data_IF_824103433680
#
_entry.id   IF_824103433680
#
_cell.length_a   1.000
_cell.length_b   1.000
_cell.length_c   1.000
_cell.angle_alpha   90.00
_cell.angle_beta   90.00
_cell.angle_gamma   90.00
#
_symmetry.space_group_name_H-M   'P 1'
#
loop_
_entity.id
_entity.type
_entity.pdbx_description
1 polymer ?
#
# COMPACT_ATOMS: atom_id res chain seq x y z
N UNK A 1 3.52 -2.66 8.43
CA UNK A 1 4.02 -3.28 9.49
C UNK A 1 5.82 -4.25 9.08
N UNK A 2 6.73 -3.88 9.32
CA UNK A 2 8.41 -4.17 9.05
C UNK A 2 9.18 -3.21 9.80
N UNK A 3 9.91 -3.63 9.86
CA UNK A 3 11.33 -2.74 10.56
C UNK A 3 12.02 -2.60 9.66
N UNK A 4 12.63 -1.65 9.22
CA UNK A 4 13.53 -0.96 7.89
C UNK A 4 14.85 -0.27 8.66
N UNK A 5 15.71 -0.67 7.84
CA UNK A 5 17.22 -0.36 8.25
C UNK A 5 17.54 0.68 6.90
N UNK A 6 17.80 1.78 7.16
CA UNK A 6 17.92 3.41 6.07
C UNK A 6 19.10 3.48 6.03
N UNK A 7 20.21 3.45 5.07
CA UNK A 7 21.69 3.80 4.79
C UNK A 7 21.46 4.32 3.86
N UNK A 8 22.26 5.66 4.56
CA UNK A 8 22.81 6.68 3.54
C UNK A 8 23.79 6.70 3.38
N UNK A 9 24.10 7.03 2.09
CA UNK A 9 25.87 7.07 1.24
C UNK A 9 26.05 8.46 0.56
N UNK A 10 27.12 8.37 1.07
CA UNK A 10 28.19 10.18 0.90
C UNK A 10 28.95 9.85 -0.02
N UNK A 11 29.54 10.69 -0.70
CA UNK A 11 30.71 10.61 -1.77
C UNK A 11 32.32 10.96 -0.85
N UNK A 12 32.84 11.50 -1.45
CA UNK A 12 34.47 11.43 -0.59
C UNK A 12 34.52 13.29 -0.27
N UNK A 13 33.50 14.12 -1.09
CA UNK A 13 33.22 15.32 -0.62
C UNK A 13 31.52 15.61 0.73
N UNK A 14 31.27 14.08 1.08
CA UNK A 14 30.16 14.84 2.46
C UNK A 14 28.30 14.79 1.57
N UNK A 15 28.87 14.66 0.39
CA UNK A 15 27.32 14.69 -0.30
C UNK A 15 26.54 13.43 -0.44
N UNK A 16 25.30 13.63 -0.40
CA UNK A 16 24.52 12.54 -0.91
C UNK A 16 24.99 12.02 -2.16
N UNK A 17 25.62 10.53 -2.38
CA UNK A 17 25.39 9.70 -3.55
C UNK A 17 24.45 8.58 -3.94
N UNK A 18 24.19 8.13 -2.56
CA UNK A 18 22.34 7.33 -2.43
C UNK A 18 22.02 6.91 -1.63
N UNK A 19 21.10 6.26 -1.58
CA UNK A 19 20.37 5.34 -0.44
C UNK A 19 20.12 4.18 -0.45
N UNK A 20 20.10 3.05 0.50
CA UNK A 20 19.30 2.03 0.31
C UNK A 20 18.91 1.55 1.10
N UNK A 21 17.92 0.69 1.57
CA UNK A 21 16.78 0.66 2.16
C UNK A 21 16.59 -0.88 2.40
N UNK A 22 16.69 -2.12 3.84
CA UNK A 22 16.70 -2.95 3.98
C UNK A 22 15.47 -3.36 5.21
N UNK A 23 14.60 -4.22 4.19
CA UNK A 23 13.10 -4.21 5.51
C UNK A 23 13.25 -5.67 5.55
N UNK A 24 13.02 -5.40 6.69
CA UNK A 24 12.98 -7.14 8.09
C UNK A 24 11.68 -7.50 8.93
N UNK A 25 10.95 -9.25 8.39
CA UNK A 25 10.32 -9.14 9.23
C UNK A 25 8.96 -8.50 8.82
N UNK A 26 8.58 -8.13 7.67
CA UNK A 26 6.99 -8.56 7.50
C UNK A 26 5.97 -8.75 7.88
N UNK A 27 4.97 -8.38 8.67
CA UNK A 27 3.98 -9.25 9.27
C UNK A 27 3.10 -9.90 8.07
N UNK A 28 3.14 -11.04 7.11
CA UNK A 28 2.69 -11.55 6.49
C UNK A 28 1.08 -12.05 7.22
N UNK A 29 1.30 -12.48 8.74
CA UNK A 29 -0.05 -12.87 8.92
C UNK A 29 -1.37 -11.78 9.30
N UNK A 30 -0.52 -10.93 9.17
CA UNK A 30 -1.90 -9.80 9.00
C UNK A 30 -2.82 -9.45 7.46
N UNK A 31 -2.26 -10.15 6.74
CA UNK A 31 -3.11 -10.18 5.41
C UNK A 31 -4.75 -10.98 6.02
N UNK A 32 -3.87 -12.02 6.21
CA UNK A 32 -5.20 -12.75 6.61
C UNK A 32 -5.93 -12.97 7.61
N UNK A 33 -5.50 -12.34 8.85
CA UNK A 33 -5.54 -11.99 10.36
C UNK A 33 -5.66 -11.09 10.09
N UNK A 34 -6.47 -10.09 11.06
CA UNK A 34 -6.41 -9.01 12.08
C UNK A 34 -7.38 -9.05 12.85
N UNK A 35 -7.00 -8.28 14.37
CA UNK A 35 -7.55 -8.29 15.35
C UNK A 35 -8.47 -7.17 15.35
N UNK A 36 -9.74 -7.01 15.87
CA UNK A 36 -10.34 -5.30 16.31
C UNK A 36 -9.77 -4.96 17.15
N UNK A 37 -9.74 -3.46 17.27
CA UNK A 37 -9.66 -2.21 15.93
C UNK A 37 -8.67 -2.18 14.72
N UNK A 38 -7.88 -3.08 14.61
CA UNK A 38 -7.07 -3.29 13.75
C UNK A 38 -7.51 -2.85 12.30
N UNK A 39 -6.81 -2.07 11.39
CA UNK A 39 -7.10 -2.25 9.54
C UNK A 39 -5.57 -3.96 9.21
N UNK A 40 -6.15 -4.07 8.21
CA UNK A 40 -5.48 -4.93 6.86
C UNK A 40 -4.17 -3.44 6.70
N UNK A 41 -3.10 -4.17 6.09
CA UNK A 41 -2.42 -3.03 5.31
C UNK A 41 -3.35 -1.75 4.35
N UNK A 42 -2.69 -0.53 4.16
CA UNK A 42 -3.04 0.75 3.90
C UNK A 42 -3.56 0.20 2.53
N UNK A 43 -2.56 -0.65 1.77
CA UNK A 43 -2.84 -0.30 0.17
C UNK A 43 -4.02 -1.25 -0.04
N UNK A 44 -4.72 -2.19 0.59
CA UNK A 44 -5.87 -2.64 0.36
C UNK A 44 -6.71 -1.46 0.37
N UNK A 45 -7.29 -0.52 1.41
CA UNK A 45 -8.18 0.16 1.62
C UNK A 45 -7.65 1.67 0.56
N UNK A 46 -6.58 2.48 0.15
CA UNK A 46 -6.18 2.63 -0.88
C UNK A 46 -7.29 2.64 -2.32
N UNK A 47 -6.84 0.93 -2.76
CA UNK A 47 -7.46 0.79 -3.55
C UNK A 47 -8.85 0.58 -3.92
N UNK A 48 -9.27 0.58 -2.69
CA UNK A 48 -11.24 0.37 -2.40
C UNK A 48 -11.80 1.94 -2.46
N UNK A 49 -10.60 3.12 -2.30
CA UNK A 49 -10.82 4.42 -2.18
C UNK A 49 -10.45 5.49 -4.00
N UNK A 50 -9.69 4.12 -4.16
CA UNK A 50 -9.05 4.32 -6.25
C UNK A 50 -10.16 5.58 -6.68
N UNK A 51 -9.70 5.90 -7.64
CA UNK A 51 -10.91 6.61 -8.97
C UNK A 51 -11.74 5.07 -9.58
N UNK A 52 -13.06 5.44 -9.67
CA UNK A 52 -13.58 4.93 -10.70
C UNK A 52 -13.21 3.97 -11.43
N UNK A 53 -12.39 4.82 -12.71
CA UNK A 53 -11.70 4.43 -13.03
C UNK A 53 -11.08 3.05 -12.95
N UNK A 54 -9.72 3.14 -11.66
CA UNK A 54 -9.42 2.03 -10.95
C UNK A 54 -9.98 0.84 -10.47
N UNK A 55 -11.16 1.24 -9.58
CA UNK A 55 -12.06 0.21 -9.15
C UNK A 55 -12.79 -0.10 -9.67
N UNK A 56 -12.90 0.27 -10.66
CA UNK A 56 -14.17 -0.47 -11.85
C UNK A 56 -12.97 -1.87 -12.37
N UNK A 57 -11.59 -1.10 -13.39
CA UNK A 57 -11.06 -1.91 -13.42
C UNK A 57 -10.32 -3.36 -13.05
N UNK A 58 -10.17 -3.34 -11.44
CA UNK A 58 -9.58 -3.99 -10.36
C UNK A 58 -10.89 -4.85 -9.73
N UNK A 59 -12.38 -4.53 -10.15
CA UNK A 59 -13.56 -4.77 -9.40
C UNK A 59 -13.54 -4.85 -7.93
N UNK A 60 -12.93 -3.87 -7.79
CA UNK A 60 -13.19 -3.37 -6.25
C UNK A 60 -14.64 -2.45 -6.12
N UNK A 61 -14.66 -2.63 -4.56
CA UNK A 61 -16.11 -2.03 -3.95
C UNK A 61 -15.74 -1.82 -2.76
N UNK A 62 -16.58 -1.37 -1.17
CA UNK A 62 -16.48 -0.93 -0.31
C UNK A 62 -15.35 -1.93 0.18
N UNK A 63 -14.88 -1.49 1.46
CA UNK A 63 -13.90 -2.60 1.93
C UNK A 63 -14.51 -3.77 2.95
N UNK A 64 -15.91 -3.74 3.34
CA UNK A 64 -16.28 -4.53 3.84
C UNK A 64 -16.77 -5.82 3.27
N UNK A 65 -17.47 -5.71 1.98
CA UNK A 65 -17.34 -6.82 0.91
C UNK A 65 -16.39 -7.63 0.64
N UNK A 66 -15.03 -7.67 0.78
CA UNK A 66 -13.68 -8.92 0.92
C UNK A 66 -13.65 -8.89 2.49
N UNK A 67 -13.34 -10.83 2.45
CA UNK A 67 -12.93 -10.90 3.33
C UNK A 67 -11.94 -10.86 4.47
N UNK A 68 -10.90 -10.85 3.61
CA UNK A 68 -9.29 -10.17 4.22
C UNK A 68 -9.71 -8.50 5.12
N UNK A 69 -10.93 -7.77 4.60
CA UNK A 69 -10.82 -6.67 4.87
C UNK A 69 -12.07 -6.63 6.26
N UNK A 70 -13.15 -7.50 5.95
CA UNK A 70 -13.99 -7.66 6.99
C UNK A 70 -14.24 -8.04 8.32
N UNK A 71 -12.92 -8.37 8.73
CA UNK A 71 -12.63 -9.01 10.26
C UNK A 71 -12.44 -7.73 11.39
N UNK A 72 -12.63 -6.86 10.85
CA UNK A 72 -12.60 -5.52 11.83
C UNK A 72 -13.80 -4.78 11.59
N UNK A 73 -14.39 -3.81 12.58
CA UNK A 73 -15.13 -2.57 12.01
C UNK A 73 -14.53 -1.41 11.64
N UNK A 74 -13.23 -1.36 11.66
CA UNK A 74 -12.25 -0.22 11.56
C UNK A 74 -12.17 0.07 9.81
N UNK A 75 -12.97 0.73 9.14
CA UNK A 75 -12.15 0.87 7.49
C UNK A 75 -12.12 2.30 7.49
N UNK A 76 -12.32 3.43 8.13
CA UNK A 76 -11.44 4.77 8.17
C UNK A 76 -10.67 4.89 9.42
N UNK A 77 -9.48 6.10 9.23
CA UNK A 77 -8.98 6.12 10.32
C UNK A 77 -9.37 8.05 10.57
N UNK A 78 -9.38 8.59 11.81
CA UNK A 78 -9.98 9.71 11.16
C UNK A 78 -8.72 10.67 10.96
N UNK A 79 -8.89 12.00 10.14
CA UNK A 79 -8.24 12.63 9.61
C UNK A 79 -6.98 12.04 8.23
N UNK A 80 -7.38 10.91 8.24
CA UNK A 80 -6.34 10.14 6.74
C UNK A 80 -7.67 9.75 5.78
N UNK A 81 -7.68 10.40 4.51
CA UNK A 81 -8.79 10.13 3.01
C UNK A 81 -7.21 9.19 2.78
N UNK A 82 -7.90 7.85 2.61
CA UNK A 82 -7.79 6.83 1.84
C UNK A 82 -7.52 7.10 0.21
N UNK A 83 -8.23 7.94 -0.69
CA UNK A 83 -8.54 7.97 -1.91
C UNK A 83 -7.27 9.48 -1.86
N UNK A 84 -6.78 10.12 -1.35
CA UNK A 84 -5.80 10.86 -1.11
C UNK A 84 -4.73 10.58 -1.14
N UNK A 85 -4.04 9.77 -0.10
CA UNK A 85 -3.32 8.47 -0.01
C UNK A 85 -2.95 7.88 -1.26
N UNK A 86 -3.75 7.27 -2.07
CA UNK A 86 -3.80 6.61 -3.15
C UNK A 86 -2.97 7.16 -3.97
N UNK A 87 -3.34 8.53 -4.59
CA UNK A 87 -2.75 9.31 -5.26
C UNK A 87 -1.36 9.62 -4.98
N UNK A 88 -1.45 9.90 -3.88
CA UNK A 88 0.09 10.34 -3.36
C UNK A 88 0.89 9.24 -3.59
N UNK A 89 0.84 8.09 -3.22
CA UNK A 89 1.45 6.49 -3.55
C UNK A 89 1.44 6.58 -4.99
N UNK A 90 0.96 6.63 -5.94
CA UNK A 90 0.85 7.09 -7.10
C UNK A 90 2.06 8.16 -7.37
N UNK A 91 2.05 9.04 -7.07
CA UNK A 91 3.02 9.75 -7.20
C UNK A 91 4.04 9.61 -6.70
N UNK A 92 4.50 8.98 -5.70
CA UNK A 92 5.64 8.53 -5.12
C UNK A 92 6.18 7.85 -5.90
N UNK A 93 5.42 6.72 -6.55
CA UNK A 93 5.99 5.58 -7.61
C UNK A 93 6.23 6.22 -8.64
N UNK A 94 5.83 7.31 -9.15
CA UNK A 94 6.48 8.26 -10.65
C UNK A 94 7.71 8.85 -10.66
N UNK A 95 7.64 9.26 -9.00
CA UNK A 95 9.16 9.87 -8.72
C UNK A 95 10.49 8.64 -8.43
N UNK A 96 10.09 7.77 -7.56
CA UNK A 96 10.88 6.62 -8.02
C UNK A 96 11.30 6.16 -8.95
N UNK A 97 10.21 6.31 -10.18
CA UNK A 97 10.30 5.69 -11.29
C UNK A 97 9.84 4.42 -12.03
N UNK A 98 8.99 3.82 -11.28
CA UNK A 98 8.01 2.60 -11.02
C UNK A 98 7.27 3.02 -12.70
N UNK A 99 7.17 2.42 -13.46
CA UNK A 99 6.20 2.26 -15.02
C UNK A 99 5.09 1.98 -14.55
N UNK A 100 3.98 2.87 -15.31
CA UNK A 100 3.00 2.97 -15.17
C UNK A 100 2.65 1.26 -15.24
N UNK A 101 3.03 0.52 -16.05
CA UNK A 101 2.90 -0.90 -16.57
C UNK A 101 3.26 -1.71 -15.36
N UNK A 102 4.12 -1.01 -14.19
CA UNK A 102 4.55 -2.17 -13.18
C UNK A 102 3.62 -1.35 -11.91
N UNK A 103 3.60 -0.55 -12.00
CA UNK A 103 2.62 0.10 -11.14
C UNK A 103 1.16 -0.72 -11.15
N UNK A 104 0.58 -0.75 -12.73
CA UNK A 104 -0.59 -1.49 -12.96
C UNK A 104 -0.74 -3.42 -12.79
N UNK A 105 0.55 -3.65 -12.88
CA UNK A 105 0.82 -5.17 -12.42
C UNK A 105 0.68 -5.04 -10.59
N UNK A 106 1.75 -4.31 -10.22
CA UNK A 106 1.64 -4.32 -8.84
C UNK A 106 0.04 -4.48 -8.08
N UNK A 107 -0.61 -3.31 -8.61
CA UNK A 107 -2.37 -2.98 -7.94
C UNK A 107 -3.00 -4.48 -8.31
N UNK A 108 -2.84 -4.84 -9.63
CA UNK A 108 -3.22 -6.13 -10.10
C UNK A 108 -3.16 -6.98 -9.40
N UNK A 109 -2.17 -7.26 -8.04
CA UNK A 109 -1.60 -8.26 -7.23
C UNK A 109 -2.53 -8.01 -6.05
N UNK A 110 -2.12 -6.98 -5.91
CA UNK A 110 -2.89 -6.24 -4.56
C UNK A 110 -4.03 -6.55 -4.11
N UNK A 111 -4.94 -5.94 -5.78
CA UNK A 111 -6.82 -6.54 -6.11
C UNK A 111 -6.89 -7.81 -5.96
N UNK A 112 -5.93 -9.05 -6.53
CA UNK A 112 -6.28 -10.30 -6.37
C UNK A 112 -6.06 -11.03 -5.10
N UNK A 113 -5.25 -10.41 -4.41
CA UNK A 113 -5.31 -11.11 -2.52
C UNK A 113 -7.12 -11.05 -2.41
N UNK A 114 -7.23 -9.61 -2.63
CA UNK A 114 -8.60 -9.48 -1.94
C UNK A 114 -9.80 -10.28 -2.71
N UNK A 115 -9.53 -10.68 -3.58
CA UNK A 115 -10.06 -11.53 -4.29
C UNK A 115 -10.31 -13.30 -3.91
N UNK A 116 -9.52 -13.32 -3.34
CA UNK A 116 -8.83 -15.45 -2.90
C UNK A 116 -9.86 -15.23 -1.88
#
# INVERSE_FOLDING_TARGET
RFGKFVELQFDKNGRISGAAVRTYLLERSRVCQISDPERNYHCFYLLCAAPPEDTEKYKLGHPSSFHYLNHSNCYQLDGVSDAEEYLATRRAMDVVGISPEEQDAIFRVVAAILHL
#
